data_IF_843763067133
#
_entry.id   IF_843763067133
#
_cell.length_a   1.000
_cell.length_b   1.000
_cell.length_c   1.000
_cell.angle_alpha   90.00
_cell.angle_beta   90.00
_cell.angle_gamma   90.00
#
_symmetry.space_group_name_H-M   'P 1'
#
loop_
_entity.id
_entity.type
_entity.pdbx_description
1 polymer ?
#
# COMPACT_ATOMS: atom_id res chain seq x y z
N UNK A 1 36.40 10.54 -45.34
CA UNK A 1 35.50 9.73 -44.36
C UNK A 1 35.81 8.58 -44.33
N UNK A 2 36.88 7.51 -44.94
CA UNK A 2 37.19 6.12 -45.00
C UNK A 2 37.48 6.26 -43.29
N UNK A 3 38.16 7.14 -42.87
CA UNK A 3 38.80 7.07 -40.90
C UNK A 3 37.54 6.34 -40.25
N UNK A 4 36.76 6.93 -40.32
CA UNK A 4 35.20 7.34 -39.80
C UNK A 4 34.42 5.43 -39.76
N UNK A 5 34.85 5.30 -40.92
CA UNK A 5 34.13 4.09 -41.62
C UNK A 5 34.72 2.71 -40.77
N UNK A 6 36.20 2.88 -40.99
CA UNK A 6 37.54 1.98 -40.90
C UNK A 6 37.06 1.78 -39.50
N UNK A 7 37.26 3.20 -38.18
CA UNK A 7 37.08 3.00 -37.46
C UNK A 7 35.76 2.19 -36.40
N UNK A 8 35.15 2.87 -37.47
CA UNK A 8 33.73 2.28 -36.81
C UNK A 8 33.83 0.86 -36.27
N UNK A 9 33.97 0.40 -38.05
CA UNK A 9 33.68 -1.23 -38.23
C UNK A 9 34.82 -1.79 -37.28
N UNK A 10 35.97 -1.55 -36.85
CA UNK A 10 36.91 -1.89 -36.60
C UNK A 10 36.70 -2.07 -35.12
N UNK A 11 36.99 -3.31 -34.26
CA UNK A 11 36.10 -3.71 -33.07
C UNK A 11 35.07 -3.54 -33.04
N UNK A 12 33.94 -4.20 -33.96
CA UNK A 12 32.49 -3.89 -33.95
C UNK A 12 31.75 -4.90 -32.81
N UNK A 13 32.50 -5.68 -32.10
CA UNK A 13 32.09 -6.46 -31.16
C UNK A 13 31.81 -5.40 -29.72
N UNK A 14 33.17 -4.75 -29.49
CA UNK A 14 33.64 -4.04 -27.84
C UNK A 14 32.67 -3.01 -28.26
N UNK A 15 32.26 -2.57 -29.71
CA UNK A 15 31.08 -1.39 -29.94
C UNK A 15 30.06 -1.90 -29.27
N UNK A 16 29.53 -2.68 -29.65
CA UNK A 16 28.01 -3.39 -29.13
C UNK A 16 28.05 -3.58 -27.49
N UNK A 17 29.41 -4.30 -27.27
CA UNK A 17 29.16 -4.48 -25.46
C UNK A 17 29.32 -3.57 -24.53
N UNK A 18 29.79 -2.32 -25.11
CA UNK A 18 29.71 -0.55 -24.88
C UNK A 18 28.41 -0.31 -24.90
N UNK A 19 27.92 -0.46 -26.16
CA UNK A 19 26.63 -0.31 -26.16
C UNK A 19 25.37 -0.47 -25.09
N UNK A 20 25.59 -1.87 -25.30
CA UNK A 20 24.51 -3.08 -24.21
C UNK A 20 24.98 -2.70 -22.70
N UNK A 21 26.09 -2.18 -22.58
CA UNK A 21 26.43 -1.91 -20.66
C UNK A 21 26.08 -0.69 -20.64
N UNK A 22 26.17 -0.03 -21.62
CA UNK A 22 25.56 1.62 -21.50
C UNK A 22 24.01 1.36 -21.18
N UNK A 23 23.01 0.95 -22.14
CA UNK A 23 22.15 0.88 -22.24
C UNK A 23 21.63 0.13 -20.71
N UNK A 24 21.97 -0.78 -19.90
CA UNK A 24 21.76 -1.32 -19.45
C UNK A 24 22.17 -0.17 -18.13
N UNK A 25 23.01 0.13 -17.67
CA UNK A 25 23.42 1.33 -16.67
C UNK A 25 22.06 1.99 -16.79
N UNK A 26 22.03 2.83 -18.48
CA UNK A 26 20.60 4.00 -18.71
C UNK A 26 19.32 3.32 -17.81
N UNK A 27 18.84 1.92 -18.14
CA UNK A 27 17.71 1.16 -17.54
C UNK A 27 17.57 1.25 -15.75
N UNK A 28 18.71 1.22 -15.24
CA UNK A 28 19.00 0.59 -13.81
C UNK A 28 18.83 2.21 -13.47
N UNK A 29 19.36 3.11 -13.95
CA UNK A 29 19.69 4.54 -13.44
C UNK A 29 18.03 4.74 -13.65
N UNK A 30 17.71 4.94 -14.83
CA UNK A 30 15.87 5.61 -14.95
C UNK A 30 15.10 4.86 -14.41
N UNK A 31 15.01 3.64 -13.87
CA UNK A 31 14.02 3.33 -13.39
C UNK A 31 13.74 3.51 -12.15
N UNK A 32 13.06 4.16 -11.40
CA UNK A 32 13.10 5.47 -10.43
C UNK A 32 12.51 4.74 -9.06
N UNK A 33 13.69 4.77 -8.15
CA UNK A 33 12.87 4.00 -6.97
C UNK A 33 11.60 3.93 -6.21
N UNK A 34 10.91 3.03 -5.86
CA UNK A 34 9.92 3.21 -5.74
C UNK A 34 9.53 4.07 -4.59
N UNK A 35 8.91 5.16 -4.30
CA UNK A 35 8.43 6.02 -3.44
C UNK A 35 7.46 5.47 -2.33
N UNK A 36 7.86 5.57 -1.30
CA UNK A 36 6.68 5.25 -0.21
C UNK A 36 6.05 6.86 0.96
N UNK A 37 4.90 6.68 0.79
CA UNK A 37 3.97 7.51 1.97
C UNK A 37 2.97 6.76 2.64
N UNK A 38 2.98 7.97 3.48
CA UNK A 38 1.69 7.50 4.53
C UNK A 38 0.93 8.11 4.46
N UNK A 39 -0.24 7.38 4.31
CA UNK A 39 -1.82 7.73 4.55
C UNK A 39 -2.49 7.59 5.75
N UNK A 40 -3.39 8.47 6.29
CA UNK A 40 -4.62 7.90 7.49
C UNK A 40 -5.54 7.35 7.08
N UNK A 41 -5.67 6.28 6.74
CA UNK A 41 -7.13 5.83 5.91
C UNK A 41 -8.06 5.73 7.29
N UNK A 42 -9.38 5.86 7.15
CA UNK A 42 -10.27 5.67 7.45
C UNK A 42 -10.42 4.27 8.51
N UNK A 43 -10.91 4.39 9.73
CA UNK A 43 -11.26 2.39 9.42
C UNK A 43 -12.96 2.39 9.67
N UNK A 44 -13.36 1.60 9.10
CA UNK A 44 -15.03 1.34 8.93
C UNK A 44 -14.92 -0.41 9.70
N UNK A 45 -16.44 -0.59 10.77
CA UNK A 45 -16.50 -1.56 10.80
C UNK A 45 -17.93 -1.67 9.73
N UNK A 46 -18.15 -3.00 9.34
CA UNK A 46 -19.33 -3.51 8.75
C UNK A 46 -19.80 -4.79 9.78
N UNK A 47 -21.04 -5.22 9.62
CA UNK A 47 -21.86 -6.44 9.84
C UNK A 47 -21.79 -6.43 11.78
N UNK A 48 -21.91 -5.25 12.26
CA UNK A 48 -21.94 -4.88 13.65
C UNK A 48 -23.47 -6.05 13.94
N UNK A 49 -23.88 -6.52 14.95
CA UNK A 49 -25.00 -7.04 15.17
C UNK A 49 -25.80 -6.13 15.99
N UNK A 50 -26.97 -5.73 15.19
CA UNK A 50 -28.31 -5.17 15.89
C UNK A 50 -28.10 -4.82 17.70
N UNK A 51 -28.08 -5.95 18.20
CA UNK A 51 -27.56 -6.18 19.73
C UNK A 51 -26.18 -5.86 20.14
N UNK A 52 -25.38 -5.38 19.53
CA UNK A 52 -24.35 -5.00 19.96
C UNK A 52 -23.74 -3.69 19.74
N UNK A 53 -22.71 -2.90 20.28
CA UNK A 53 -22.29 -1.38 20.61
C UNK A 53 -21.02 -1.53 20.31
N UNK A 54 -20.00 -0.72 19.97
CA UNK A 54 -18.79 -0.65 20.17
C UNK A 54 -18.33 0.33 21.28
N UNK A 55 -17.92 0.44 22.10
CA UNK A 55 -17.53 0.81 23.24
C UNK A 55 -16.11 1.01 23.23
N UNK A 56 -15.74 2.03 24.03
CA UNK A 56 -14.21 1.90 24.41
C UNK A 56 -13.39 3.35 23.24
N UNK A 57 -12.30 3.29 23.40
CA UNK A 57 -11.55 4.17 22.36
C UNK A 57 -10.94 3.37 21.39
N UNK A 58 -11.85 3.46 20.06
CA UNK A 58 -11.32 2.50 19.15
C UNK A 58 -10.71 3.82 18.38
N UNK A 59 -9.41 3.34 17.40
CA UNK A 59 -8.76 4.18 16.56
C UNK A 59 -10.03 4.06 15.53
N UNK A 60 -10.13 5.57 14.90
CA UNK A 60 -11.12 5.71 13.36
C UNK A 60 -10.05 5.80 12.41
N UNK A 61 -9.00 5.82 12.55
CA UNK A 61 -7.86 5.88 10.95
C UNK A 61 -6.69 5.26 11.19
N UNK A 62 -6.36 4.40 10.63
CA UNK A 62 -4.76 3.88 10.96
C UNK A 62 -3.69 4.74 9.87
N UNK A 63 -2.72 4.18 10.25
CA UNK A 63 -1.34 4.84 9.62
C UNK A 63 -1.49 3.65 8.17
N UNK A 64 -1.08 3.72 7.48
CA UNK A 64 -0.95 3.14 6.23
C UNK A 64 0.07 3.47 5.28
N UNK A 65 1.41 2.59 5.24
CA UNK A 65 2.42 3.01 4.56
C UNK A 65 2.53 2.40 2.92
N UNK A 66 2.58 3.19 2.22
CA UNK A 66 1.91 2.57 0.44
C UNK A 66 3.65 3.15 -0.15
N UNK A 67 3.79 1.74 -0.57
CA UNK A 67 5.14 1.80 -1.90
C UNK A 67 4.00 1.89 -3.05
N UNK A 68 5.50 2.93 -4.18
CA UNK A 68 4.71 2.19 -5.50
C UNK A 68 4.92 3.66 -5.86
N UNK A 69 4.76 3.71 -7.45
CA UNK A 69 5.19 5.15 -8.22
C UNK A 69 4.98 6.49 -7.49
N UNK A 70 5.96 7.17 -7.33
CA UNK A 70 5.23 8.56 -7.08
C UNK A 70 4.23 8.98 -7.51
N UNK A 71 4.16 8.89 -8.70
CA UNK A 71 2.96 9.71 -9.75
C UNK A 71 1.56 8.82 -9.18
N UNK A 72 1.45 8.02 -9.32
CA UNK A 72 0.28 7.14 -8.32
C UNK A 72 -0.18 7.30 -7.19
N UNK A 73 1.03 7.45 -6.17
CA UNK A 73 1.04 7.68 -4.58
C UNK A 73 0.45 9.07 -4.59
N UNK A 74 1.06 10.31 -5.70
CA UNK A 74 0.38 11.65 -5.41
C UNK A 74 -1.27 12.01 -5.76
N UNK A 75 -1.46 11.02 -6.58
CA UNK A 75 -2.94 11.01 -7.13
C UNK A 75 -3.88 10.62 -5.91
N UNK A 76 -3.24 9.89 -5.26
CA UNK A 76 -4.06 9.20 -4.08
C UNK A 76 -4.18 9.67 -3.00
N UNK A 77 -5.66 9.52 -2.57
CA UNK A 77 -5.98 10.24 -1.48
C UNK A 77 -6.72 9.35 -0.52
N UNK A 78 -6.77 9.74 0.74
CA UNK A 78 -6.93 8.81 2.26
C UNK A 78 -8.45 8.22 1.53
N UNK A 79 -9.51 8.80 1.13
CA UNK A 79 -10.79 8.84 0.41
C UNK A 79 -10.62 7.38 -0.52
N UNK A 80 -9.62 7.27 -1.30
CA UNK A 80 -9.71 6.26 -2.08
C UNK A 80 -9.05 5.16 -1.45
N UNK A 81 -8.24 4.68 -0.31
CA UNK A 81 -8.00 3.93 0.63
C UNK A 81 -9.22 3.44 1.55
N UNK A 82 -9.45 2.25 1.63
CA UNK A 82 -10.23 2.01 2.85
C UNK A 82 -10.41 0.25 3.11
N UNK A 83 -10.50 0.93 5.09
CA UNK A 83 -10.00 -0.51 5.40
C UNK A 83 -11.35 -0.78 5.90
N UNK A 84 -12.24 -1.93 5.53
CA UNK A 84 -13.36 -2.33 6.26
C UNK A 84 -13.22 -3.24 6.85
N UNK A 85 -13.72 -3.57 8.49
CA UNK A 85 -13.76 -4.79 9.23
C UNK A 85 -14.68 -5.65 9.59
N UNK A 86 -15.19 -6.97 9.10
CA UNK A 86 -16.40 -7.55 9.59
C UNK A 86 -16.27 -7.84 10.84
N UNK A 87 -17.11 -7.38 11.68
CA UNK A 87 -17.37 -7.72 13.49
C UNK A 87 -18.51 -8.98 12.88
N UNK A 88 -19.20 -9.58 12.17
CA UNK A 88 -20.00 -10.76 11.93
C UNK A 88 -19.28 -11.81 12.60
N UNK A 89 -20.25 -12.57 13.34
CA UNK A 89 -20.45 -13.75 14.39
C UNK A 89 -19.22 -13.27 15.71
N UNK A 90 -19.32 -12.12 15.86
CA UNK A 90 -18.51 -11.65 17.32
C UNK A 90 -19.36 -11.99 18.39
N UNK A 91 -18.87 -12.23 19.42
CA UNK A 91 -20.23 -11.65 20.57
C UNK A 91 -19.26 -10.72 21.74
N UNK A 92 -20.67 -10.09 22.56
CA UNK A 92 -20.48 -9.20 23.36
C UNK A 92 -19.02 -9.38 24.06
N UNK A 93 -18.11 -8.81 24.39
CA UNK A 93 -16.50 -9.00 25.30
C UNK A 93 -15.38 -8.16 24.32
N UNK A 94 -14.62 -8.13 24.54
CA UNK A 94 -12.86 -8.09 24.12
C UNK A 94 -12.60 -8.54 23.20
N UNK A 95 -12.85 -8.01 21.89
CA UNK A 95 -12.20 -8.77 20.76
C UNK A 95 -10.59 -7.98 20.00
N UNK A 96 -9.88 -8.91 19.98
CA UNK A 96 -8.85 -8.33 19.42
C UNK A 96 -8.72 -8.44 17.92
N UNK A 97 -8.56 -7.37 16.68
CA UNK A 97 -8.89 -7.91 15.48
C UNK A 97 -7.23 -7.60 14.83
N UNK A 98 -7.07 -8.58 14.16
CA UNK A 98 -5.72 -8.07 13.51
C UNK A 98 -5.86 -7.67 12.10
N UNK A 99 -5.20 -6.23 11.47
CA UNK A 99 -5.19 -5.76 10.45
C UNK A 99 -4.28 -6.13 9.84
N UNK A 100 -4.76 -7.09 8.35
CA UNK A 100 -3.66 -6.70 7.20
C UNK A 100 -3.71 -6.46 6.20
N UNK A 101 -2.29 -6.47 5.21
CA UNK A 101 -2.57 -5.30 4.22
C UNK A 101 -3.96 -6.12 2.68
N UNK A 102 -4.48 -7.30 3.34
CA UNK A 102 -5.28 -8.00 2.37
C UNK A 102 -6.64 -7.05 2.61
N UNK A 103 -6.76 -6.63 4.08
CA UNK A 103 -7.91 -5.80 4.13
C UNK A 103 -8.03 -4.36 3.53
N UNK A 104 -7.39 -4.09 2.77
CA UNK A 104 -7.21 -2.81 2.32
C UNK A 104 -7.38 -2.65 0.68
N UNK A 105 -8.29 -1.92 0.64
CA UNK A 105 -8.56 -1.47 -1.12
C UNK A 105 -7.36 -0.90 -1.54
N UNK A 106 -6.26 -1.36 -2.24
CA UNK A 106 -5.29 -0.34 -2.73
C UNK A 106 -5.44 -0.12 -4.21
N UNK A 107 -5.13 0.49 -4.83
CA UNK A 107 -5.31 0.46 -6.41
C UNK A 107 -3.81 0.30 -7.22
N UNK A 108 -3.91 -0.76 -8.26
CA UNK A 108 -3.25 -1.54 -9.13
C UNK A 108 -1.71 -0.53 -8.87
N UNK A 109 -1.03 -1.17 -8.40
CA UNK A 109 1.00 -0.80 -8.39
C UNK A 109 1.03 -0.02 -6.99
N UNK A 110 0.43 0.24 -6.61
CA UNK A 110 0.62 0.36 -4.91
C UNK A 110 0.09 -0.83 -3.72
N UNK A 111 1.34 -0.91 -3.10
CA UNK A 111 2.12 -1.95 -2.37
C UNK A 111 2.05 -1.93 -0.86
N UNK A 112 1.51 -2.26 0.15
CA UNK A 112 0.84 -1.85 1.43
C UNK A 112 2.18 -2.35 2.12
N UNK A 113 3.22 -1.51 2.52
CA UNK A 113 4.56 -2.07 3.51
C UNK A 113 4.22 -2.02 4.80
N UNK A 114 3.01 -1.23 5.88
CA UNK A 114 2.86 -0.97 6.80
C UNK A 114 1.63 -0.62 7.39
N UNK A 115 1.33 -1.39 8.63
CA UNK A 115 0.39 -0.80 8.94
C UNK A 115 0.38 -0.49 10.44
N UNK A 116 -0.48 0.94 11.08
CA UNK A 116 0.31 1.45 12.51
C UNK A 116 -1.56 2.04 12.76
N UNK A 117 -1.43 0.92 13.68
CA UNK A 117 -1.62 0.07 14.26
C UNK A 117 -2.13 -1.36 13.82
N UNK A 118 -1.22 -1.98 13.55
CA UNK A 118 -1.57 -3.63 13.34
C UNK A 118 -2.79 -4.40 13.72
N UNK A 119 -3.07 -4.33 14.77
CA UNK A 119 -4.22 -5.30 16.02
C UNK A 119 -5.02 -3.79 16.51
N UNK A 120 -5.99 -3.96 16.74
CA UNK A 120 -7.33 -3.13 16.82
C UNK A 120 -8.15 -3.75 18.09
N UNK A 121 -8.09 -3.18 19.19
CA UNK A 121 -8.70 -4.25 20.27
C UNK A 121 -10.13 -3.37 20.18
N UNK A 122 -11.26 -4.22 19.88
CA UNK A 122 -12.52 -3.61 20.62
C UNK A 122 -13.53 -3.91 21.38
N UNK A 123 -13.99 -3.44 22.40
CA UNK A 123 -15.04 -4.00 23.26
C UNK A 123 -16.40 -3.49 22.54
N UNK A 124 -16.73 -4.76 22.52
CA UNK A 124 -18.32 -4.63 21.99
C UNK A 124 -18.89 -5.17 23.31
N UNK A 125 -20.36 -4.40 23.24
CA UNK A 125 -21.07 -4.28 24.76
C UNK A 125 -22.84 -4.22 24.35
N UNK A 126 -23.51 -5.13 24.86
CA UNK A 126 -24.85 -4.93 24.50
C UNK A 126 -25.60 -3.38 24.24
N UNK A 127 -26.10 -3.35 23.37
CA UNK A 127 -26.62 -2.12 22.96
C UNK A 127 -27.79 -2.14 24.15
N UNK A 128 -27.79 -1.30 24.96
CA UNK A 128 -29.16 -0.70 26.19
C UNK A 128 -30.68 -0.80 25.20
N UNK A 129 -31.21 -1.55 25.55
CA UNK A 129 -32.81 -1.37 24.96
C UNK A 129 -33.13 -0.31 25.02
N UNK A 130 -33.61 0.29 23.62
CA UNK A 130 -33.99 1.91 23.35
C UNK A 130 -35.59 1.53 23.74
N UNK A 131 -35.96 2.37 24.62
CA UNK A 131 -37.45 2.05 24.79
C UNK A 131 -38.08 3.81 24.38
#
# INVERSE_FOLDING_TARGET
>A
MRFLREWVLRNWGLKLLALAISFLLWATYTSAPPAEMGYLVPLEFNNISRELEISGDVPTQVHVRLRGRSALLRRLTPADLGITVDLGGHSAGETLIQLTPEQIATPYGATVVRLTPSQVRVLLVPRPASR
#
